data_IF_124863657858
#
_entry.id   IF_124863657858
#
_cell.length_a   1.000
_cell.length_b   1.000
_cell.length_c   1.000
_cell.angle_alpha   90.00
_cell.angle_beta   90.00
_cell.angle_gamma   90.00
#
_symmetry.space_group_name_H-M   'P 1'
#
loop_
_entity.id
_entity.type
_entity.pdbx_description
1 polymer ?
#
# COMPACT_ATOMS: atom_id res chain seq x y z
N UNK A 1 -4.15 -5.95 12.86
CA UNK A 1 -4.17 -7.21 12.14
C UNK A 1 -2.72 -7.54 11.48
N UNK A 2 -2.30 -8.66 11.36
CA UNK A 2 -0.72 -8.98 10.33
C UNK A 2 -1.52 -9.79 9.21
N UNK A 3 -0.47 -9.37 8.18
CA UNK A 3 -0.75 -10.98 6.90
C UNK A 3 0.87 -11.02 6.65
N UNK A 4 0.44 -12.38 6.17
CA UNK A 4 1.63 -12.37 4.98
C UNK A 4 1.27 -12.87 3.59
N UNK A 5 1.56 -12.06 2.70
CA UNK A 5 1.13 -12.24 1.01
C UNK A 5 2.02 -12.93 0.12
N UNK A 6 1.89 -13.97 -0.26
CA UNK A 6 2.76 -14.67 -1.08
C UNK A 6 2.84 -13.61 -2.66
N UNK A 7 3.91 -14.55 -3.43
CA UNK A 7 4.38 -13.63 -4.71
C UNK A 7 3.44 -13.06 -5.67
N UNK A 8 1.95 -13.83 -5.23
CA UNK A 8 0.96 -13.63 -6.49
C UNK A 8 0.28 -12.67 -5.81
N UNK A 9 0.68 -11.83 -4.46
CA UNK A 9 0.20 -10.63 -4.32
C UNK A 9 0.69 -9.73 -3.92
N UNK A 10 2.03 -9.24 -4.39
CA UNK A 10 2.78 -8.16 -4.30
C UNK A 10 2.67 -6.98 -4.69
N UNK A 11 1.30 -6.63 -5.25
CA UNK A 11 0.76 -5.56 -5.36
C UNK A 11 -0.09 -4.93 -4.48
N UNK A 12 -0.83 -6.11 -3.85
CA UNK A 12 -1.49 -6.00 -2.62
C UNK A 12 -0.81 -5.65 -1.27
N UNK A 13 0.12 -6.57 -1.29
CA UNK A 13 0.88 -6.41 0.61
C UNK A 13 1.94 -5.00 0.09
N UNK A 14 2.03 -3.91 -0.62
CA UNK A 14 2.23 -2.67 -0.90
C UNK A 14 0.46 -1.85 -0.29
N UNK A 15 -0.24 -2.24 -0.87
CA UNK A 15 -1.45 -1.51 -0.60
C UNK A 15 -2.07 -1.66 0.76
N UNK A 16 -2.05 -2.45 1.44
CA UNK A 16 -1.58 -3.19 3.16
C UNK A 16 -1.52 -2.38 3.92
N UNK A 17 0.24 -2.17 3.03
CA UNK A 17 1.07 -1.45 4.23
C UNK A 17 0.84 0.16 3.75
N UNK A 18 -0.09 0.51 2.63
CA UNK A 18 0.13 2.01 2.60
C UNK A 18 -1.21 2.05 3.49
N UNK A 19 -2.10 1.41 3.78
CA UNK A 19 -3.16 1.49 4.58
C UNK A 19 -2.89 1.22 5.96
N UNK A 20 -1.62 1.07 6.15
CA UNK A 20 -0.86 0.98 7.73
C UNK A 20 -1.09 -0.67 8.59
N UNK A 21 -1.34 -1.70 7.62
CA UNK A 21 -1.34 -2.84 7.95
C UNK A 21 -0.33 -3.42 8.08
N UNK A 22 -0.11 -4.46 9.15
CA UNK A 22 1.58 -5.36 9.39
C UNK A 22 1.36 -6.38 7.91
N UNK A 23 2.25 -6.25 6.77
CA UNK A 23 2.01 -7.27 6.02
C UNK A 23 3.08 -7.39 5.21
N UNK A 24 3.68 -8.74 5.93
CA UNK A 24 4.83 -9.66 5.70
C UNK A 24 4.95 -10.07 3.67
N UNK A 25 5.67 -9.87 3.25
CA UNK A 25 5.69 -10.43 1.68
C UNK A 25 6.29 -11.81 1.52
N UNK A 26 6.03 -12.89 1.40
CA UNK A 26 6.57 -14.13 1.62
C UNK A 26 7.43 -14.24 -0.44
N UNK A 27 8.42 -14.06 -0.36
CA UNK A 27 9.30 -14.06 -1.54
C UNK A 27 9.70 -15.35 -2.27
N UNK A 28 9.75 -16.49 -1.01
CA UNK A 28 9.28 -18.07 -1.95
C UNK A 28 8.50 -18.40 -2.39
N UNK A 29 8.13 -19.66 -2.42
CA UNK A 29 7.34 -20.72 -2.84
C UNK A 29 6.19 -20.64 -1.80
N UNK A 30 4.98 -20.41 -2.54
CA UNK A 30 3.77 -20.65 -1.30
C UNK A 30 3.50 -22.35 -1.03
N UNK A 31 4.01 -22.64 -0.47
CA UNK A 31 4.54 -23.96 0.08
C UNK A 31 3.81 -24.48 1.48
N UNK A 32 3.92 -25.40 2.25
CA UNK A 32 3.34 -25.59 3.79
C UNK A 32 4.37 -24.73 4.48
N UNK A 33 5.79 -23.86 4.11
CA UNK A 33 6.62 -23.03 4.98
C UNK A 33 6.12 -21.79 4.74
N UNK A 34 5.43 -21.60 3.81
CA UNK A 34 4.50 -20.01 3.64
C UNK A 34 3.76 -20.26 4.79
N UNK A 35 2.64 -21.28 4.54
CA UNK A 35 1.52 -21.21 5.52
C UNK A 35 1.89 -21.36 7.22
N UNK A 36 3.17 -22.67 7.00
CA UNK A 36 3.28 -22.42 8.89
C UNK A 36 4.14 -21.38 9.63
N UNK A 37 4.98 -20.41 8.48
CA UNK A 37 5.34 -19.17 8.82
C UNK A 37 4.52 -18.19 9.18
N UNK A 38 2.99 -18.33 8.35
CA UNK A 38 1.81 -17.62 8.83
C UNK A 38 1.10 -17.82 10.52
N UNK A 39 0.91 -19.18 10.42
CA UNK A 39 0.57 -19.24 11.89
C UNK A 39 1.20 -19.03 12.93
N UNK A 40 3.09 -19.38 12.94
CA UNK A 40 3.77 -19.05 13.73
C UNK A 40 4.08 -17.78 14.20
N UNK A 41 3.63 -16.69 13.30
CA UNK A 41 3.97 -15.44 13.69
C UNK A 41 2.27 -14.98 13.69
N UNK A 42 1.63 -15.43 13.67
CA UNK A 42 -0.08 -15.21 13.48
C UNK A 42 -0.70 -14.21 12.80
N UNK A 43 0.06 -14.52 11.65
CA UNK A 43 -0.87 -13.65 10.37
C UNK A 43 -2.02 -14.45 9.65
N UNK A 44 -2.74 -13.91 9.10
CA UNK A 44 -3.38 -14.24 8.00
C UNK A 44 -2.66 -14.73 6.81
N UNK A 45 -2.47 -15.38 6.21
CA UNK A 45 -1.87 -16.08 4.90
C UNK A 45 -2.79 -15.66 3.73
N UNK A 46 -2.33 -14.49 3.15
CA UNK A 46 -3.09 -14.41 1.94
C UNK A 46 -2.06 -14.83 0.30
N UNK A 47 -3.06 -15.67 -0.17
CA UNK A 47 -2.70 -16.15 -1.40
C UNK A 47 -3.56 -16.24 -2.67
N UNK A 48 -3.25 -16.17 -3.96
CA UNK A 48 -4.22 -16.43 -5.31
C UNK A 48 -3.91 -17.80 -5.51
N UNK A 49 -3.17 -18.65 -5.07
CA UNK A 49 -2.74 -20.05 -5.27
C UNK A 49 -3.68 -21.11 -4.92
N UNK A 50 -4.52 -21.50 -5.77
CA UNK A 50 -5.81 -23.03 -5.53
C UNK A 50 -4.98 -24.15 -4.81
N UNK A 51 -3.68 -24.57 -4.97
CA UNK A 51 -2.89 -25.40 -4.86
C UNK A 51 -2.75 -25.55 -2.99
N UNK A 52 -2.87 -24.49 -2.99
CA UNK A 52 -2.08 -23.54 -1.30
C UNK A 52 -3.85 -23.83 -0.66
N UNK A 53 -4.75 -24.04 -1.03
CA UNK A 53 -6.01 -24.34 -0.40
C UNK A 53 -6.30 -25.79 -0.22
N UNK A 54 -5.71 -26.68 -0.82
CA UNK A 54 -5.96 -27.93 -0.94
C UNK A 54 -5.02 -28.52 0.31
N UNK A 55 -4.62 -27.93 0.84
CA UNK A 55 -3.32 -27.93 2.43
C UNK A 55 -3.90 -27.81 3.59
N UNK A 56 -4.43 -28.67 4.12
CA UNK A 56 -4.82 -28.75 5.48
C UNK A 56 -3.40 -28.16 6.59
N UNK A 57 -3.90 -26.92 7.03
CA UNK A 57 -3.62 -25.94 8.04
C UNK A 57 -4.19 -25.54 9.02
N UNK A 58 -3.69 -25.58 10.77
CA UNK A 58 -4.77 -24.86 11.25
C UNK A 58 -4.70 -23.08 11.07
N UNK A 59 -3.88 -22.49 10.42
CA UNK A 59 -3.91 -21.45 10.37
C UNK A 59 -5.18 -20.60 9.40
N UNK A 60 -5.13 -19.32 9.70
CA UNK A 60 -6.40 -18.63 8.30
C UNK A 60 -5.49 -18.31 7.49
N UNK A 61 -6.52 -19.10 6.13
CA UNK A 61 -5.25 -18.48 4.95
C UNK A 61 -6.88 -17.89 4.16
N UNK A 62 -6.44 -16.56 3.73
CA UNK A 62 -7.72 -16.37 2.47
C UNK A 62 -7.04 -16.19 1.34
N UNK A 63 -7.94 -16.96 0.37
CA UNK A 63 -7.66 -17.08 -1.29
C UNK A 63 -8.36 -15.76 -1.59
N UNK A 64 -7.42 -14.98 -2.51
CA UNK A 64 -8.09 -13.81 -3.11
C UNK A 64 -8.41 -14.10 -4.83
N UNK A 65 -10.17 -14.06 -4.66
CA UNK A 65 -10.55 -14.48 -5.91
C UNK A 65 -9.83 -13.28 -7.08
N UNK A 66 -9.91 -12.15 -6.59
CA UNK A 66 -9.78 -10.80 -7.84
C UNK A 66 -8.54 -10.69 -8.21
N UNK A 67 -8.11 -10.39 -9.44
CA UNK A 67 -7.22 -10.25 -10.42
C UNK A 67 -6.64 -8.28 -9.89
N UNK A 68 -7.74 -7.83 -9.66
CA UNK A 68 -7.29 -5.89 -10.04
C UNK A 68 -7.19 -5.92 -8.46
N UNK A 69 -6.14 -5.10 -8.50
CA UNK A 69 -5.56 -4.77 -6.87
C UNK A 69 -6.21 -4.00 -6.22
N UNK A 70 -7.51 -3.01 -6.55
CA UNK A 70 -8.44 -2.60 -6.21
C UNK A 70 -9.55 -3.39 -5.57
N UNK A 71 -10.30 -4.39 -6.20
CA UNK A 71 -10.70 -5.00 -5.99
C UNK A 71 -10.66 -6.37 -4.37
N UNK A 72 -9.30 -6.80 -4.75
CA UNK A 72 -8.43 -7.60 -3.64
C UNK A 72 -8.48 -6.44 -2.11
N UNK A 73 -7.94 -5.47 -2.27
CA UNK A 73 -7.68 -4.29 -1.35
C UNK A 73 -9.51 -4.55 -0.70
N UNK A 74 -10.78 -4.18 -1.20
CA UNK A 74 -11.54 -4.56 -1.34
C UNK A 74 -12.10 -5.77 -0.46
N UNK A 75 -11.88 -6.82 -1.11
CA UNK A 75 -11.92 -8.50 -0.59
C UNK A 75 -11.71 -8.62 0.62
N UNK A 76 -10.22 -8.10 0.95
CA UNK A 76 -9.44 -8.52 1.87
C UNK A 76 -10.02 -8.02 2.93
N UNK A 77 -10.09 -6.63 3.19
CA UNK A 77 -11.13 -5.91 4.21
C UNK A 77 -12.29 -6.09 4.83
N UNK A 78 -13.03 -6.35 3.37
CA UNK A 78 -14.43 -6.84 3.46
C UNK A 78 -14.19 -8.28 4.22
N UNK A 79 -13.67 -9.28 3.94
CA UNK A 79 -13.76 -10.48 4.43
C UNK A 79 -13.53 -10.65 5.76
N UNK A 80 -12.02 -9.96 6.60
CA UNK A 80 -12.01 -10.03 7.77
C UNK A 80 -12.07 -8.79 8.09
N UNK A 81 -13.10 -8.08 7.70
CA UNK A 81 -13.79 -7.09 8.90
C UNK A 81 -12.63 -5.87 8.82
N UNK A 82 -11.56 -5.68 8.47
CA UNK A 82 -10.88 -4.67 8.57
C UNK A 82 -11.54 -3.66 7.92
N UNK A 83 -11.26 -2.77 9.63
CA UNK A 83 -11.53 -0.73 9.19
C UNK A 83 -9.96 -0.69 9.43
N UNK A 84 -9.65 0.07 8.23
CA UNK A 84 -8.40 0.81 8.36
C UNK A 84 -8.71 2.03 8.81
N UNK A 85 -7.60 2.45 9.57
CA UNK A 85 -7.43 3.60 10.16
C UNK A 85 -6.97 4.99 9.43
N UNK A 86 -7.10 6.00 9.01
CA UNK A 86 -6.70 6.51 7.88
C UNK A 86 -5.38 7.43 8.77
N UNK A 87 -5.68 7.77 10.00
CA UNK A 87 -4.50 8.10 11.01
C UNK A 87 -3.01 7.23 10.67
N UNK A 88 -3.36 5.79 10.19
CA UNK A 88 -2.20 4.89 10.33
C UNK A 88 -1.69 4.87 8.65
N UNK A 89 -2.36 5.72 8.06
CA UNK A 89 -1.77 5.35 6.72
C UNK A 89 -0.34 6.18 6.29
N UNK A 90 0.44 5.31 5.41
CA UNK A 90 1.21 5.62 4.57
C UNK A 90 2.42 5.80 6.15
N UNK A 91 2.33 5.23 6.95
CA UNK A 91 3.24 4.62 8.27
C UNK A 91 4.02 3.59 8.47
N UNK A 92 3.90 2.79 7.31
CA UNK A 92 5.04 1.64 7.52
C UNK A 92 5.85 1.60 5.89
N UNK A 93 6.72 1.22 5.88
CA UNK A 93 7.69 1.33 4.82
C UNK A 93 7.28 0.43 3.55
N UNK A 94 7.10 0.88 2.66
CA UNK A 94 6.21 -0.18 1.16
C UNK A 94 7.42 -1.64 1.18
N UNK A 95 8.67 -1.45 1.72
CA UNK A 95 9.71 -2.09 0.65
C UNK A 95 9.81 -3.49 2.40
N UNK A 96 10.11 -2.97 3.54
CA UNK A 96 10.53 -3.59 4.48
C UNK A 96 9.43 -3.80 5.74
N UNK A 97 8.57 -3.57 5.34
CA UNK A 97 7.22 -3.42 6.70
C UNK A 97 7.33 -3.20 8.21
N UNK A 98 8.01 -1.84 8.03
CA UNK A 98 8.36 -1.45 9.47
C UNK A 98 8.03 -0.02 9.12
N UNK A 99 7.68 0.38 10.17
CA UNK A 99 7.33 1.51 10.90
C UNK A 99 8.25 2.56 10.47
N UNK A 100 7.75 3.95 9.66
CA UNK A 100 8.39 4.55 9.66
C UNK A 100 8.78 5.85 10.79
N UNK A 101 9.95 6.31 10.54
CA UNK A 101 10.38 7.36 11.85
C UNK A 101 10.15 8.83 11.21
N UNK A 102 9.84 9.67 12.03
CA UNK A 102 10.66 11.34 11.26
C UNK A 102 12.08 11.45 11.19
N UNK A 103 12.32 12.21 9.98
CA UNK A 103 13.84 12.89 10.07
C UNK A 103 13.49 14.35 9.94
N UNK A 104 14.73 14.58 9.85
CA UNK A 104 14.42 16.16 10.08
C UNK A 104 14.77 16.46 8.47
N UNK A 105 14.37 17.88 7.91
CA UNK A 105 14.56 18.03 6.32
C UNK A 105 16.04 18.21 6.25
N UNK A 106 16.79 18.18 7.25
CA UNK A 106 18.51 18.49 6.81
C UNK A 106 19.05 17.59 6.69
N UNK A 107 18.65 16.76 7.36
CA UNK A 107 19.19 15.05 7.47
C UNK A 107 18.65 14.15 6.22
N UNK A 108 17.09 14.98 5.34
CA UNK A 108 16.79 14.05 4.55
C UNK A 108 17.29 14.90 3.28
N UNK A 109 18.41 16.09 3.23
CA UNK A 109 18.51 16.83 2.13
C UNK A 109 19.47 15.64 1.36
N UNK A 110 20.76 15.00 1.67
CA UNK A 110 21.31 14.02 0.84
C UNK A 110 20.63 12.62 0.39
N UNK A 111 19.27 12.69 1.21
CA UNK A 111 18.77 11.12 0.39
C UNK A 111 17.66 11.82 -0.18
N UNK A 112 16.95 12.65 -1.02
CA UNK A 112 16.27 12.87 -1.62
C UNK A 112 16.67 13.94 -2.84
N UNK A 113 16.15 14.22 -4.33
CA UNK A 113 16.47 14.88 -5.33
C UNK A 113 16.29 16.17 -4.23
N UNK A 114 16.85 17.27 -4.97
CA UNK A 114 16.78 19.15 -4.83
C UNK A 114 15.29 19.77 -4.71
N UNK A 115 15.17 19.13 -5.59
CA UNK A 115 13.40 19.97 -6.06
C UNK A 115 12.55 19.02 -4.86
N UNK A 116 12.42 17.90 -4.35
CA UNK A 116 11.74 17.40 -3.26
C UNK A 116 12.08 18.23 -1.91
N UNK A 117 13.67 18.10 -1.86
CA UNK A 117 14.05 19.08 -0.51
C UNK A 117 13.41 20.18 -0.48
N UNK A 118 13.46 21.13 -1.64
CA UNK A 118 13.13 22.61 -1.91
C UNK A 118 11.65 22.60 -1.68
N UNK A 119 10.38 21.83 -1.93
CA UNK A 119 9.43 21.95 -2.15
C UNK A 119 8.56 21.10 -0.82
N UNK A 120 9.18 20.70 -0.43
CA UNK A 120 8.24 19.37 0.91
C UNK A 120 9.51 19.49 2.34
N UNK A 121 8.30 19.83 2.88
CA UNK A 121 8.46 19.85 4.76
C UNK A 121 8.71 18.74 5.49
N UNK A 122 7.90 17.73 5.20
CA UNK A 122 8.13 16.72 5.92
C UNK A 122 8.30 15.14 4.85
N UNK A 123 9.46 14.76 5.98
CA UNK A 123 9.76 13.46 5.74
C UNK A 123 10.05 12.56 7.00
N UNK A 124 10.05 10.95 6.34
CA UNK A 124 10.22 9.90 6.69
C UNK A 124 11.23 8.95 6.62
N UNK A 125 11.60 8.59 7.38
CA UNK A 125 12.59 7.69 6.95
C UNK A 125 12.61 5.69 7.83
N UNK A 126 12.52 4.93 6.88
CA UNK A 126 12.69 3.81 7.29
C UNK A 126 13.61 3.30 8.13
N UNK A 127 14.01 2.85 9.66
CA UNK A 127 15.34 2.88 10.18
C UNK A 127 15.79 1.50 9.45
N UNK A 128 15.21 0.23 8.42
CA UNK A 128 15.63 -0.67 8.23
C UNK A 128 16.36 -0.28 6.70
N UNK A 129 15.43 0.04 5.42
CA UNK A 129 16.10 0.43 4.44
C UNK A 129 16.75 1.53 4.59
N UNK A 130 16.68 2.69 5.00
CA UNK A 130 17.34 3.94 5.04
C UNK A 130 16.53 4.97 3.89
N UNK A 131 15.30 4.35 3.31
CA UNK A 131 14.25 4.55 2.53
C UNK A 131 13.49 5.90 2.77
N UNK A 132 13.67 6.92 2.66
CA UNK A 132 13.00 8.37 2.62
C UNK A 132 11.84 8.46 1.83
N UNK A 133 10.53 8.65 2.56
CA UNK A 133 9.32 9.47 1.99
C UNK A 133 8.61 10.53 2.22
N UNK A 134 7.55 11.50 1.29
CA UNK A 134 7.02 12.62 1.54
C UNK A 134 5.97 12.54 0.59
N UNK A 135 5.33 13.38 1.31
CA UNK A 135 3.73 13.74 0.56
C UNK A 135 3.67 14.02 -0.54
N UNK A 136 4.39 13.51 -1.61
CA UNK A 136 4.09 13.97 -3.10
C UNK A 136 2.54 13.47 -3.77
N UNK A 137 3.52 13.65 -5.12
CA UNK A 137 2.00 13.40 -6.37
C UNK A 137 1.14 11.91 -6.01
N UNK A 138 2.19 11.16 -5.75
CA UNK A 138 2.29 9.28 -5.73
C UNK A 138 1.00 9.18 -4.30
N UNK A 139 1.45 10.33 -3.38
CA UNK A 139 0.58 10.15 -2.07
C UNK A 139 -0.76 10.56 -2.29
N UNK A 140 -0.86 11.86 -3.26
CA UNK A 140 -2.40 11.84 -3.40
C UNK A 140 -3.21 10.75 -4.21
N UNK A 141 -2.89 10.29 -5.39
CA UNK A 141 -2.78 9.29 -6.28
C UNK A 141 -3.20 7.83 -5.18
N UNK A 142 -2.57 7.49 -4.40
CA UNK A 142 -3.12 6.21 -3.38
C UNK A 142 -4.13 6.85 -3.14
N UNK A 143 -4.06 8.04 -2.29
CA UNK A 143 -5.33 8.84 -0.96
C UNK A 143 -6.59 8.58 -2.17
N UNK A 144 -6.48 8.81 -3.71
CA UNK A 144 -7.60 9.29 -4.46
C UNK A 144 -8.25 7.41 -4.87
N UNK A 145 -7.62 6.76 -4.71
CA UNK A 145 -7.99 5.03 -4.97
C UNK A 145 -8.25 4.88 -3.65
N UNK A 146 -7.95 4.91 -2.58
CA UNK A 146 -8.24 4.73 -1.31
C UNK A 146 -9.87 5.05 -0.94
N UNK A 147 -9.63 6.42 -1.38
CA UNK A 147 -11.37 7.28 -1.35
C UNK A 147 -12.41 6.54 -1.91
N UNK A 148 -12.44 5.93 -3.37
CA UNK A 148 -12.49 5.24 -4.03
C UNK A 148 -13.47 3.55 -3.64
N UNK A 149 -11.61 2.96 -3.07
CA UNK A 149 -12.43 1.91 -2.33
C UNK A 149 -12.82 1.72 -1.36
N UNK A 150 -12.37 2.86 -0.04
CA UNK A 150 -13.08 2.17 1.50
C UNK A 150 -14.13 3.36 0.89
N UNK A 151 -14.68 4.25 0.26
CA UNK A 151 -16.47 5.27 0.06
C UNK A 151 -16.06 5.98 1.31
N UNK A 152 -14.71 7.11 1.45
CA UNK A 152 -14.44 7.92 2.39
C UNK A 152 -15.31 8.94 2.49
N UNK A 153 -16.42 9.09 1.43
CA UNK A 153 -17.34 10.00 0.92
C UNK A 153 -18.58 9.52 0.58
N UNK A 154 -19.33 9.40 2.08
CA UNK A 154 -20.45 9.50 1.67
C UNK A 154 -21.39 9.68 3.31
N UNK A 155 -20.73 9.37 4.67
CA UNK A 155 -21.63 9.66 5.58
C UNK A 155 -20.93 10.96 6.37
N UNK A 156 -21.09 12.61 5.49
CA UNK A 156 -20.89 13.45 6.23
C UNK A 156 -21.50 14.61 5.68
N UNK A 157 -22.38 14.44 4.71
CA UNK A 157 -23.38 15.73 4.65
C UNK A 157 -24.67 15.43 4.37
N UNK A 158 -25.63 14.72 5.11
CA UNK A 158 -27.38 15.02 5.80
C UNK A 158 -27.37 15.95 6.46
N UNK A 159 -26.96 17.28 5.79
CA UNK A 159 -28.08 18.26 6.21
C UNK A 159 -28.63 19.10 4.99
N UNK A 160 -30.03 19.37 5.13
CA UNK A 160 -31.15 19.49 4.74
C UNK A 160 -31.40 20.82 3.26
N UNK A 161 -31.69 20.39 2.38
CA UNK A 161 -32.86 20.76 1.56
C UNK A 161 -32.14 21.56 0.38
N UNK A 162 -33.04 21.14 -0.75
CA UNK A 162 -33.43 22.33 -1.66
C UNK A 162 -32.94 21.91 -3.15
N UNK A 163 -33.68 21.60 -4.10
CA UNK A 163 -34.31 22.02 -5.45
C UNK A 163 -33.04 22.20 -6.97
N UNK A 164 -33.02 21.79 -7.45
CA UNK A 164 -32.84 21.88 -9.18
C UNK A 164 -31.87 22.59 -9.83
N UNK A 165 -31.52 22.21 -10.72
CA UNK A 165 -31.05 23.15 -11.86
C UNK A 165 -29.76 22.62 -12.91
N UNK A 166 -29.89 22.32 -14.16
CA UNK A 166 -29.26 22.16 -15.23
C UNK A 166 -27.83 22.36 -15.87
N UNK A 167 -27.23 21.51 -16.17
CA UNK A 167 -26.64 21.94 -17.39
C UNK A 167 -24.96 22.03 -17.73
N UNK A 168 -23.91 21.54 -18.60
CA UNK A 168 -23.28 21.23 -19.37
C UNK A 168 -21.97 21.75 -19.40
N UNK A 169 -21.49 20.92 -20.41
CA UNK A 169 -20.16 20.58 -21.25
C UNK A 169 -19.00 21.31 -20.69
N UNK A 170 -17.66 20.85 -20.77
CA UNK A 170 -16.34 21.43 -21.50
C UNK A 170 -15.07 20.38 -21.67
N UNK A 171 -14.80 19.99 -22.52
CA UNK A 171 -13.30 19.51 -23.35
C UNK A 171 -12.05 19.50 -22.31
N UNK A 172 -11.44 18.13 -22.86
CA UNK A 172 -10.91 17.46 -22.39
C UNK A 172 -9.16 17.60 -22.63
N UNK A 173 -8.18 17.35 -22.44
CA UNK A 173 -7.06 16.68 -23.31
C UNK A 173 -5.91 15.40 -22.80
N UNK A 174 -5.35 15.08 -23.66
CA UNK A 174 -5.09 13.28 -23.58
C UNK A 174 -3.59 13.47 -22.91
N UNK A 175 -3.28 12.87 -21.78
CA UNK A 175 -2.10 12.88 -21.19
C UNK A 175 -1.47 10.62 -21.22
N UNK A 176 -1.23 10.49 -22.25
CA UNK A 176 -0.79 8.93 -22.08
C UNK A 176 -0.23 8.28 -21.19
N UNK A 177 -0.98 7.40 -20.50
CA UNK A 177 -0.92 6.44 -19.42
C UNK A 177 -0.04 5.58 -19.74
N UNK A 178 1.19 5.50 -18.89
CA UNK A 178 1.27 3.83 -18.72
C UNK A 178 1.26 3.41 -17.34
N UNK A 179 0.74 2.00 -17.61
CA UNK A 179 -0.28 1.22 -16.76
C UNK A 179 0.13 0.57 -15.36
N UNK A 180 0.58 1.76 -14.99
CA UNK A 180 1.92 1.20 -13.40
C UNK A 180 1.88 2.16 -12.27
N UNK A 181 0.69 2.61 -11.39
CA UNK A 181 1.14 3.60 -10.40
C UNK A 181 1.91 3.33 -9.27
N UNK A 182 2.47 2.23 -9.20
CA UNK A 182 3.65 1.80 -8.18
C UNK A 182 5.24 1.77 -8.96
N UNK A 183 5.46 2.14 -10.34
CA UNK A 183 6.93 2.04 -10.80
C UNK A 183 7.73 2.71 -10.32
N UNK A 184 7.00 4.47 -10.11
CA UNK A 184 8.35 5.52 -10.00
C UNK A 184 8.20 5.32 -8.46
N UNK A 185 8.44 4.97 -7.59
CA UNK A 185 8.71 5.01 -6.44
C UNK A 185 10.12 4.80 -6.40
N UNK A 186 10.73 3.81 -7.16
CA UNK A 186 12.28 3.83 -7.29
C UNK A 186 13.19 4.79 -8.47
N UNK A 187 13.22 5.66 -7.28
CA UNK A 187 15.22 5.99 -7.79
C UNK A 187 15.86 5.68 -7.07
N UNK A 188 16.75 4.42 -7.45
CA UNK A 188 17.70 3.48 -7.20
C UNK A 188 19.12 4.49 -7.54
N UNK A 189 19.44 4.84 -6.40
CA UNK A 189 21.09 5.54 -6.59
C UNK A 189 21.56 4.70 -6.52
N UNK A 190 22.07 4.22 -7.11
CA UNK A 190 22.95 3.01 -7.35
C UNK A 190 24.66 3.33 -6.84
N UNK A 191 24.54 4.15 -5.62
CA UNK A 191 25.55 4.78 -5.13
C UNK A 191 26.91 3.35 -5.01
N UNK A 192 27.26 3.35 -5.52
CA UNK A 192 28.68 2.25 -5.37
C UNK A 192 29.86 2.72 -4.20
N UNK A 193 29.45 1.79 -2.99
CA UNK A 193 30.10 1.07 -2.17
C UNK A 193 30.52 -0.01 -1.91
N UNK A 194 31.50 -1.26 -2.53
CA UNK A 194 31.89 -2.46 -2.44
C UNK A 194 32.47 -2.83 -0.39
N UNK A 195 32.39 -4.30 -0.25
CA UNK A 195 33.11 -4.53 0.73
C UNK A 195 32.25 -5.06 1.54
N UNK A 196 33.43 -6.42 2.44
CA UNK A 196 33.66 -7.32 1.65
C UNK A 196 32.90 -8.56 1.90
#
# INVERSE_FOLDING_TARGET
MKFLADRSLGRLSRWLRILGCDTAYWRAGADRAFLRAAEREGRVALTRRKDVLARQHPGVVLFVESDRVEDQIAEVLRTLNVKPDPGAFFTICLECNVTLGSVSKEDARSRVPDYVYQTQQEFRICPACRRVYWPGTHRARAMETLRRILKLDADGAKGRNGSEGKRVRGRGCPTFLPSNPLAFCFFRLRSLEGRP
#
